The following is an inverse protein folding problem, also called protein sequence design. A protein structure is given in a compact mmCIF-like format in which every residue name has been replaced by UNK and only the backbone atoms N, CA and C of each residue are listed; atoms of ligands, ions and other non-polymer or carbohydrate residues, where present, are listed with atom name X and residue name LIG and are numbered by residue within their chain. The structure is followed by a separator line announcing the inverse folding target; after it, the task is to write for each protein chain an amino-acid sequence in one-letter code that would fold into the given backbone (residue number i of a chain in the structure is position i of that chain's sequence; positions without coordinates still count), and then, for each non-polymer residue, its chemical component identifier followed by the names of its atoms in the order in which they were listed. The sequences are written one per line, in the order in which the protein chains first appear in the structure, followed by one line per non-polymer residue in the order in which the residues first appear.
data_IF_211631261899
#
_entry.id   IF_211631261899
#
_cell.length_a   1.000
_cell.length_b   1.000
_cell.length_c   1.000
_cell.angle_alpha   90.00
_cell.angle_beta   90.00
_cell.angle_gamma   90.00
#
_symmetry.space_group_name_H-M   'P 1'
#
loop_
_entity.id
_entity.type
_entity.pdbx_description
1 polymer ?
#
# COMPACT_ATOMS: atom_id res chain seq x y z
N UNK A 1 -32.54 22.71 2.24
CA UNK A 1 -31.46 23.56 1.89
C UNK A 1 -30.97 22.29 0.19
N UNK A 2 -30.99 22.94 -0.87
CA UNK A 2 -29.92 22.07 -1.57
C UNK A 2 -28.82 22.15 -2.27
N UNK A 3 -27.53 21.23 -2.46
CA UNK A 3 -26.57 21.00 -2.72
C UNK A 3 -26.07 22.68 -3.05
N UNK A 4 -26.52 23.32 -4.14
CA UNK A 4 -25.87 24.39 -5.15
C UNK A 4 -26.34 25.16 -3.86
N UNK A 5 -27.35 25.65 -3.31
CA UNK A 5 -27.57 26.70 -2.02
C UNK A 5 -26.25 26.62 -1.30
N UNK A 6 -26.30 25.62 -0.65
CA UNK A 6 -25.17 24.79 0.38
C UNK A 6 -23.72 25.46 -0.21
N UNK A 7 -23.44 25.24 -1.48
CA UNK A 7 -22.16 25.69 -2.75
C UNK A 7 -21.87 27.07 -2.07
N UNK A 8 -23.14 28.00 -2.13
CA UNK A 8 -23.14 29.63 -2.23
C UNK A 8 -23.19 29.72 -1.03
N UNK A 9 -22.60 29.32 0.24
CA UNK A 9 -23.32 29.92 1.95
C UNK A 9 -21.19 29.04 1.71
N UNK A 10 -20.94 27.93 1.12
CA UNK A 10 -19.22 28.07 1.38
C UNK A 10 -18.41 29.17 0.36
N UNK A 11 -19.18 29.45 -0.37
CA UNK A 11 -18.24 30.54 -1.42
C UNK A 11 -18.08 31.92 -0.57
N UNK A 12 -19.23 31.87 0.01
CA UNK A 12 -19.74 33.45 0.86
C UNK A 12 -18.34 32.94 2.68
N UNK A 13 -18.63 31.47 2.93
CA UNK A 13 -17.61 31.12 4.10
C UNK A 13 -16.05 31.58 3.69
N UNK A 14 -15.52 31.06 2.79
CA UNK A 14 -14.07 31.62 1.85
C UNK A 14 -13.76 32.48 1.72
N UNK A 15 -14.85 33.41 1.23
CA UNK A 15 -15.17 34.94 0.81
C UNK A 15 -14.71 35.92 2.48
N UNK A 16 -14.88 35.46 3.28
CA UNK A 16 -15.20 36.22 5.34
C UNK A 16 -13.95 35.47 5.86
N UNK A 17 -13.39 34.20 5.87
CA UNK A 17 -12.15 34.09 5.83
C UNK A 17 -11.09 34.48 5.85
N UNK A 18 -11.27 34.78 4.33
CA UNK A 18 -10.02 35.67 3.47
C UNK A 18 -10.20 36.69 4.15
N UNK A 19 -11.27 37.70 3.88
CA UNK A 19 -11.30 38.62 4.84
C UNK A 19 -11.00 38.93 6.22
N UNK A 20 -10.75 38.04 7.15
CA UNK A 20 -10.61 37.72 8.58
C UNK A 20 -8.85 37.72 8.36
N UNK A 21 -8.79 36.79 7.23
CA UNK A 21 -7.06 36.45 7.10
C UNK A 21 -6.58 38.01 6.43
N UNK A 22 -6.98 38.97 5.91
CA UNK A 22 -6.45 40.13 4.98
C UNK A 22 -6.45 40.88 6.38
N UNK A 23 -7.76 41.21 6.91
CA UNK A 23 -7.41 42.27 8.45
C UNK A 23 -7.52 41.82 9.83
N UNK A 24 -6.83 40.54 10.19
CA UNK A 24 -6.15 40.09 11.53
C UNK A 24 -4.69 39.15 10.90
N UNK A 25 -4.55 38.76 9.75
CA UNK A 25 -3.46 38.35 9.89
C UNK A 25 -3.85 36.58 9.74
N UNK A 26 -2.70 35.55 9.64
CA UNK A 26 -3.15 34.70 8.97
C UNK A 26 -3.30 33.59 10.60
N UNK A 27 -4.54 32.97 9.98
CA UNK A 27 -4.63 32.02 11.42
C UNK A 27 -3.31 31.05 12.16
N UNK A 28 -3.11 30.35 13.12
CA UNK A 28 -1.90 30.11 13.51
C UNK A 28 -1.95 28.62 13.97
N UNK A 29 -3.02 28.15 13.95
CA UNK A 29 -3.18 26.98 14.04
C UNK A 29 -4.69 26.32 13.72
N UNK A 30 -4.88 24.88 13.24
CA UNK A 30 -6.48 24.42 12.98
C UNK A 30 -7.46 24.89 13.85
N UNK A 31 -7.56 24.75 15.16
CA UNK A 31 -8.14 24.76 16.37
C UNK A 31 -8.79 26.17 15.72
N UNK A 32 -8.12 27.18 15.90
CA UNK A 32 -8.42 28.17 15.81
C UNK A 32 -9.16 28.58 14.00
N UNK A 33 -8.58 27.97 13.26
CA UNK A 33 -9.05 28.19 12.09
C UNK A 33 -10.77 27.75 11.93
N UNK A 34 -10.81 26.18 12.29
CA UNK A 34 -11.91 25.62 12.43
C UNK A 34 -12.94 26.42 13.32
N UNK A 35 -12.83 26.71 14.63
CA UNK A 35 -13.50 27.63 15.51
C UNK A 35 -14.13 28.78 14.65
N UNK A 36 -13.59 29.14 13.61
CA UNK A 36 -13.88 30.87 12.76
C UNK A 36 -14.79 30.17 11.81
N UNK A 37 -14.41 29.24 11.24
CA UNK A 37 -15.40 28.25 10.34
C UNK A 37 -16.41 28.49 10.81
N UNK A 38 -16.75 27.98 12.13
CA UNK A 38 -18.01 27.71 12.59
C UNK A 38 -18.70 28.88 13.08
N UNK A 39 -17.96 30.28 13.74
CA UNK A 39 -18.78 31.50 14.24
C UNK A 39 -18.99 32.25 12.63
N UNK A 40 -18.66 31.81 11.28
CA UNK A 40 -18.85 32.39 10.37
C UNK A 40 -19.88 31.78 9.46
N UNK A 41 -20.14 30.53 10.02
CA UNK A 41 -21.30 29.87 9.50
C UNK A 41 -22.51 29.85 10.18
N UNK A 42 -22.80 30.06 11.09
CA UNK A 42 -23.54 30.07 11.96
C UNK A 42 -24.15 31.38 11.57
N UNK A 43 -23.16 32.23 11.68
CA UNK A 43 -23.88 33.94 10.96
C UNK A 43 -24.54 33.66 9.41
N UNK A 44 -24.05 32.92 8.90
CA UNK A 44 -24.62 33.13 7.44
C UNK A 44 -25.88 31.80 7.34
N UNK A 45 -25.76 31.07 8.34
CA UNK A 45 -26.84 30.16 8.38
C UNK A 45 -27.88 30.57 9.20
N UNK A 46 -27.91 31.51 9.96
CA UNK A 46 -28.83 32.37 11.43
C UNK A 46 -30.73 31.80 10.57
N UNK A 47 -30.83 31.84 9.20
CA UNK A 47 -32.07 32.13 8.83
C UNK A 47 -32.24 30.36 7.85
N UNK A 48 -32.02 29.12 8.34
CA UNK A 48 -31.97 28.06 7.01
C UNK A 48 -31.95 27.04 8.06
N UNK A 49 -32.48 26.92 9.51
CA UNK A 49 -32.70 26.13 10.22
C UNK A 49 -31.65 25.42 10.65
N UNK A 50 -30.47 25.50 10.06
CA UNK A 50 -28.77 24.76 10.76
C UNK A 50 -28.88 25.43 12.36
N UNK A 51 -28.00 24.13 13.19
CA UNK A 51 -27.57 24.47 14.12
C UNK A 51 -26.01 24.44 14.19
N UNK A 52 -25.21 24.97 14.64
CA UNK A 52 -23.53 24.52 14.51
C UNK A 52 -23.30 24.12 15.74
N UNK A 53 -22.80 22.71 16.03
CA UNK A 53 -22.08 22.26 17.04
C UNK A 53 -20.82 22.95 17.38
N UNK A 54 -20.71 23.54 18.74
CA UNK A 54 -19.22 24.55 18.80
C UNK A 54 -18.30 23.60 19.85
N UNK A 55 -19.08 22.44 20.20
CA UNK A 55 -18.57 20.94 21.14
C UNK A 55 -18.80 20.09 20.87
N UNK A 56 -18.14 19.56 19.03
CA UNK A 56 -17.99 18.46 18.55
C UNK A 56 -17.39 17.39 18.97
N UNK A 57 -18.57 15.99 19.26
CA UNK A 57 -17.12 14.67 19.94
C UNK A 57 -16.23 14.64 19.30
N UNK A 58 -15.49 14.46 20.01
CA UNK A 58 -13.81 13.77 19.37
C UNK A 58 -13.96 12.68 18.35
N UNK A 59 -13.52 13.06 17.39
CA UNK A 59 -13.10 12.06 16.17
C UNK A 59 -14.55 11.52 15.25
N UNK A 60 -15.57 12.59 15.11
CA UNK A 60 -16.56 12.48 14.19
C UNK A 60 -16.16 12.90 12.94
N UNK A 61 -16.20 12.13 11.74
CA UNK A 61 -16.44 12.22 10.21
C UNK A 61 -17.56 12.60 10.02
N UNK A 62 -17.97 13.99 8.95
CA UNK A 62 -16.64 14.93 8.97
C UNK A 62 -16.63 16.01 10.31
N UNK A 63 -15.66 16.73 10.40
CA UNK A 63 -15.22 17.70 11.39
C UNK A 63 -17.18 18.57 11.78
N UNK A 64 -17.37 19.15 11.03
CA UNK A 64 -18.90 19.59 11.03
C UNK A 64 -19.41 19.26 10.61
N UNK A 65 -20.69 18.58 11.53
CA UNK A 65 -22.07 17.91 10.56
C UNK A 65 -23.15 18.55 10.69
N UNK A 66 -24.15 19.03 9.43
CA UNK A 66 -24.92 19.94 9.05
C UNK A 66 -26.26 19.31 8.07
N UNK A 67 -26.95 18.20 8.25
CA UNK A 67 -27.17 17.42 8.00
C UNK A 67 -28.20 17.62 6.83
N UNK A 68 -27.88 17.45 5.46
CA UNK A 68 -27.25 15.96 4.80
C UNK A 68 -26.04 16.59 4.86
N UNK A 69 -25.40 18.13 4.79
CA UNK A 69 -23.93 18.48 4.49
C UNK A 69 -22.96 18.24 5.51
N UNK A 70 -22.04 18.13 5.30
CA UNK A 70 -21.02 18.23 6.26
C UNK A 70 -19.61 18.76 5.67
N UNK A 71 -18.68 19.52 6.34
CA UNK A 71 -17.55 19.66 6.10
C UNK A 71 -16.50 19.43 6.61
N UNK A 72 -15.37 18.85 6.29
CA UNK A 72 -14.12 18.33 7.00
C UNK A 72 -13.37 19.13 6.50
N UNK A 73 -12.55 19.91 7.33
CA UNK A 73 -11.87 21.09 7.89
C UNK A 73 -10.30 20.64 7.58
N UNK A 74 -9.34 21.19 6.70
CA UNK A 74 -8.45 21.29 6.62
C UNK A 74 -7.63 22.15 6.74
N UNK A 75 -6.22 22.10 7.45
CA UNK A 75 -5.11 23.65 7.66
C UNK A 75 -4.05 23.38 7.56
N UNK A 76 -3.02 24.35 7.32
CA UNK A 76 -1.66 24.02 6.71
C UNK A 76 -1.00 25.45 6.79
N UNK A 77 0.34 25.52 7.63
CA UNK A 77 1.13 26.79 7.54
C UNK A 77 2.04 26.69 6.27
N UNK A 78 2.25 25.74 5.74
CA UNK A 78 2.62 25.81 4.36
C UNK A 78 1.90 25.72 2.77
N UNK A 79 3.18 25.98 1.84
CA UNK A 79 2.30 26.54 0.53
C UNK A 79 1.89 25.34 0.03
N UNK A 80 1.05 24.46 0.63
CA UNK A 80 0.00 23.22 -0.20
C UNK A 80 -0.98 23.44 0.16
N UNK A 81 -2.05 22.49 -0.83
CA UNK A 81 -3.67 22.38 -1.18
C UNK A 81 -3.55 20.76 -0.58
N UNK A 82 -2.18 20.42 -0.24
CA UNK A 82 -2.28 18.84 0.17
C UNK A 82 -2.68 18.54 1.50
N UNK A 83 -3.04 17.75 1.91
CA UNK A 83 -3.27 16.97 3.40
C UNK A 83 -3.32 15.55 3.80
N UNK A 84 -3.25 14.55 4.47
CA UNK A 84 -3.60 13.63 5.40
C UNK A 84 -5.38 13.69 5.42
N UNK A 85 -6.27 12.61 5.39
CA UNK A 85 -7.51 13.20 5.71
C UNK A 85 -8.22 11.99 6.62
N UNK A 86 -9.19 11.67 6.72
CA UNK A 86 -9.91 10.74 7.38
C UNK A 86 -9.40 8.96 6.82
N UNK A 87 -10.05 8.16 8.02
CA UNK A 87 -9.57 7.24 7.60
C UNK A 87 -10.30 6.40 6.53
N UNK A 88 -9.70 5.31 5.59
CA UNK A 88 -10.37 4.42 4.34
C UNK A 88 -11.67 3.97 4.63
N UNK A 89 -11.67 3.44 6.07
CA UNK A 89 -13.11 3.17 6.72
C UNK A 89 -14.49 3.94 7.26
N UNK A 90 -14.37 4.91 7.22
CA UNK A 90 -15.23 5.75 7.95
C UNK A 90 -16.06 5.77 9.18
N UNK A 91 -15.07 4.84 10.38
CA UNK A 91 -16.01 4.16 11.18
C UNK A 91 -16.65 5.38 11.91
N UNK A 92 -16.34 6.06 11.98
CA UNK A 92 -16.94 7.47 12.87
C UNK A 92 -18.03 8.62 12.06
N UNK A 93 -18.44 8.14 10.92
CA UNK A 93 -19.15 8.84 10.01
C UNK A 93 -20.53 8.85 10.65
N UNK A 94 -20.90 10.36 10.57
CA UNK A 94 -22.37 10.84 10.99
C UNK A 94 -23.16 10.13 10.08
N UNK A 95 -23.93 9.80 10.59
CA UNK A 95 -24.99 8.67 9.44
C UNK A 95 -26.20 9.74 8.82
N UNK A 96 -26.59 10.66 8.79
CA UNK A 96 -26.89 11.79 8.39
C UNK A 96 -26.85 13.07 7.54
N UNK A 97 -25.23 12.40 6.99
CA UNK A 97 -24.37 13.20 6.08
C UNK A 97 -24.04 12.42 4.73
N UNK A 98 -24.95 13.14 3.78
CA UNK A 98 -24.84 12.51 2.22
C UNK A 98 -23.97 13.41 1.55
N UNK A 99 -23.65 14.85 1.44
CA UNK A 99 -22.95 15.50 0.99
C UNK A 99 -21.70 15.84 1.80
N UNK A 100 -20.45 15.36 1.75
CA UNK A 100 -19.23 16.05 2.08
C UNK A 100 -18.34 17.17 1.55
N UNK A 101 -18.26 18.54 1.90
CA UNK A 101 -17.32 19.21 1.48
C UNK A 101 -15.84 19.53 1.89
N UNK A 102 -15.15 19.74 1.27
CA UNK A 102 -13.65 19.52 2.10
C UNK A 102 -13.12 21.21 1.86
N UNK A 103 -13.50 22.24 3.50
CA UNK A 103 -13.12 23.45 3.56
C UNK A 103 -11.67 23.42 3.99
N UNK A 104 -10.16 24.27 3.24
CA UNK A 104 -9.17 24.00 3.33
C UNK A 104 -8.67 25.42 3.89
N UNK A 105 -8.00 25.59 4.87
CA UNK A 105 -7.26 26.63 5.09
C UNK A 105 -5.91 26.66 4.91
N UNK A 106 -5.11 27.30 3.94
CA UNK A 106 -4.00 27.77 3.43
C UNK A 106 -3.16 28.34 3.63
N UNK A 107 -2.31 28.99 4.38
CA UNK A 107 -1.72 30.26 5.59
C UNK A 107 -0.09 30.02 4.64
N UNK A 108 0.76 29.93 3.83
CA UNK A 108 1.67 29.48 3.69
C UNK A 108 1.51 30.12 2.30
N UNK A 109 3.06 30.53 1.68
CA UNK A 109 2.68 31.36 0.10
C UNK A 109 1.62 32.58 0.26
N UNK A 110 1.08 32.69 -0.43
CA UNK A 110 -0.47 33.44 -0.31
C UNK A 110 -1.49 32.89 0.82
N UNK A 111 -1.79 33.17 1.69
CA UNK A 111 -2.93 32.47 2.63
C UNK A 111 -4.12 33.23 1.74
N UNK A 112 -4.85 31.68 1.73
CA UNK A 112 -6.20 31.82 1.31
C UNK A 112 -6.97 30.32 1.26
N UNK A 113 -8.09 30.82 1.47
CA UNK A 113 -9.21 29.71 1.76
C UNK A 113 -10.09 28.82 0.88
N UNK A 114 -10.12 27.95 0.60
CA UNK A 114 -11.22 27.00 -0.93
C UNK A 114 -11.78 26.05 0.18
N UNK A 115 -12.85 25.87 -0.84
CA UNK A 115 -13.37 24.51 -0.40
C UNK A 115 -13.36 23.64 -2.28
N UNK A 116 -14.15 21.97 -1.84
CA UNK A 116 -14.37 21.33 -2.60
C UNK A 116 -15.58 20.82 -2.46
N UNK A 117 -15.68 19.51 -3.18
CA UNK A 117 -16.71 18.05 -2.74
C UNK A 117 -15.38 17.26 -2.53
N UNK A 118 -15.64 16.51 -1.74
CA UNK A 118 -14.59 16.15 -0.83
C UNK A 118 -14.07 14.62 -1.54
N UNK A 119 -14.85 13.56 -2.06
CA UNK A 119 -14.62 12.84 -3.04
C UNK A 119 -14.10 13.33 -4.46
N UNK A 120 -14.09 14.18 -5.21
CA UNK A 120 -12.98 15.00 -5.97
C UNK A 120 -11.86 15.12 -5.51
N UNK A 121 -11.77 15.74 -4.30
CA UNK A 121 -10.38 16.11 -3.42
C UNK A 121 -9.69 14.92 -3.02
N UNK A 122 -10.64 13.71 -2.86
CA UNK A 122 -8.97 12.16 -2.60
C UNK A 122 -8.18 11.92 -3.93
N UNK A 123 -7.38 12.67 -3.88
CA UNK A 123 -6.29 11.98 -5.08
C UNK A 123 -5.30 10.49 -4.59
N UNK A 124 -5.48 10.07 -3.52
CA UNK A 124 -4.31 9.32 -3.07
C UNK A 124 -5.20 8.26 -1.40
N UNK A 125 -4.35 7.36 -1.44
CA UNK A 125 -4.77 6.75 -0.05
C UNK A 125 -3.34 6.01 0.06
N UNK A 126 -3.14 6.88 1.26
CA UNK A 126 -1.50 6.47 1.87
C UNK A 126 -2.18 5.00 2.94
N UNK A 127 -1.58 4.06 2.10
CA UNK A 127 -1.37 2.48 2.53
C UNK A 127 -0.78 2.23 4.14
N UNK A 128 -1.04 2.20 4.90
CA UNK A 128 -0.84 1.58 6.18
C UNK A 128 -1.86 0.32 7.47
N UNK A 129 -1.47 0.60 8.61
CA UNK A 129 -2.02 -0.31 9.21
C UNK A 129 -3.88 0.04 9.63
N UNK A 130 -4.03 1.69 9.65
CA UNK A 130 -4.96 2.25 9.17
C UNK A 130 -4.90 3.08 7.80
N UNK A 131 -5.21 2.67 6.71
CA UNK A 131 -5.27 3.34 5.39
C UNK A 131 -5.91 4.47 5.53
N UNK A 132 -5.07 5.62 5.35
CA UNK A 132 -6.27 7.19 5.33
C UNK A 132 -5.88 7.90 3.83
N UNK A 133 -6.93 8.44 3.57
CA UNK A 133 -6.86 9.18 2.32
C UNK A 133 -6.44 10.52 2.47
N UNK A 134 -5.36 10.72 1.29
CA UNK A 134 -4.92 12.15 0.92
C UNK A 134 -5.75 13.06 -0.14
N UNK A 135 -6.27 13.97 0.24
CA UNK A 135 -6.87 14.70 -0.02
C UNK A 135 -5.79 16.25 -0.62
N UNK A 136 -6.41 16.87 -1.60
CA UNK A 136 -5.73 17.91 -2.26
C UNK A 136 -7.01 18.60 -3.69
N UNK A 137 -6.90 19.76 -2.84
CA UNK A 137 -7.50 21.00 -3.66
C UNK A 137 -7.22 21.38 -5.07
N UNK A 138 -8.25 21.57 -6.04
CA UNK A 138 -7.59 21.70 -7.47
C UNK A 138 -6.47 20.59 -8.23
N UNK A 139 -6.60 19.03 -7.71
CA UNK A 139 -6.11 18.34 -8.31
C UNK A 139 -6.94 17.81 -9.84
N UNK A 140 -6.05 17.54 -10.98
CA UNK A 140 -7.28 16.97 -12.28
C UNK A 140 -7.38 15.66 -12.40
N UNK A 141 -7.21 15.04 -11.42
CA UNK A 141 -7.68 13.60 -10.73
C UNK A 141 -8.00 13.10 -9.49
N UNK A 142 -9.05 12.87 -9.54
CA UNK A 142 -9.63 12.06 -8.24
C UNK A 142 -9.02 10.44 -8.05
N UNK A 143 -9.00 10.37 -6.82
CA UNK A 143 -8.82 8.51 -6.81
C UNK A 143 -9.59 7.26 -7.10
N UNK A 144 -11.19 8.40 -6.61
CA UNK A 144 -11.96 7.41 -7.59
C UNK A 144 -12.24 7.60 -8.88
N UNK A 145 -11.66 8.52 -9.72
CA UNK A 145 -11.94 8.64 -11.25
C UNK A 145 -11.08 7.23 -11.70
N UNK A 146 -9.92 7.00 -10.57
CA UNK A 146 -8.87 5.83 -11.39
C UNK A 146 -9.28 4.72 -10.65
N UNK A 147 -10.42 4.45 -9.21
CA UNK A 147 -10.83 2.71 -8.80
C UNK A 147 -12.06 2.86 -9.53
N UNK A 148 -12.66 3.58 -10.72
CA UNK A 148 -14.31 3.60 -11.41
C UNK A 148 -15.09 3.77 -10.66
N UNK A 149 -15.30 3.75 -9.12
CA UNK A 149 -16.16 3.80 -8.00
C UNK A 149 -16.63 5.84 -7.67
N UNK A 150 -17.55 6.25 -7.35
CA UNK A 150 -18.01 7.76 -7.10
C UNK A 150 -17.73 7.47 -5.03
N UNK A 151 -17.40 8.37 -4.71
CA UNK A 151 -17.07 8.43 -3.20
C UNK A 151 -18.48 7.93 -2.35
N UNK A 152 -19.69 8.69 -3.00
CA UNK A 152 -20.53 8.30 -2.25
C UNK A 152 -20.75 6.53 -2.69
N UNK A 153 -21.14 5.67 -3.23
CA UNK A 153 -20.73 4.39 -3.57
C UNK A 153 -20.12 3.58 -2.38
N UNK A 154 -18.68 3.53 -3.33
CA UNK A 154 -17.41 3.55 -2.24
C UNK A 154 -17.28 3.41 -0.33
N UNK A 155 -17.97 4.64 -0.02
CA UNK A 155 -18.37 5.31 1.19
C UNK A 155 -18.94 3.69 1.93
N UNK A 156 -19.96 3.86 1.04
CA UNK A 156 -21.22 2.58 1.96
C UNK A 156 -20.94 1.26 1.73
N UNK A 157 -19.66 0.73 1.28
CA UNK A 157 -19.30 -0.54 0.76
C UNK A 157 -18.58 -1.04 2.08
N UNK A 158 -19.14 -2.70 2.43
CA UNK A 158 -18.07 -2.70 3.68
C UNK A 158 -16.93 -3.34 3.90
N UNK A 159 -15.92 -2.96 4.87
CA UNK A 159 -14.77 -2.74 5.03
C UNK A 159 -13.71 -3.89 4.02
N UNK A 160 -14.07 -4.78 3.65
CA UNK A 160 -13.71 -5.86 2.89
C UNK A 160 -13.58 -5.43 1.97
N UNK A 161 -14.85 -4.87 1.43
CA UNK A 161 -14.77 -4.21 0.12
C UNK A 161 -14.13 -3.35 -0.96
N UNK A 162 -14.22 -2.17 0.14
CA UNK A 162 -13.09 -1.16 0.75
C UNK A 162 -11.53 -1.48 0.20
N UNK A 163 -11.06 -2.55 1.05
CA UNK A 163 -9.88 -2.87 0.75
C UNK A 163 -9.59 -3.75 -0.49
N UNK A 164 -10.36 -4.14 -1.34
CA UNK A 164 -10.02 -4.56 -2.63
C UNK A 164 -10.14 -3.91 -3.23
N UNK A 165 -10.25 -2.74 -3.14
CA UNK A 165 -10.21 -1.40 -4.11
C UNK A 165 -8.85 -0.81 -3.75
N UNK A 166 -8.40 -0.80 -2.59
CA UNK A 166 -7.40 0.32 -2.32
C UNK A 166 -6.36 -0.70 -2.47
N UNK A 167 -6.29 -2.11 -2.16
CA UNK A 167 -5.40 -3.07 -2.90
C UNK A 167 -4.39 -3.44 -4.35
N UNK A 168 -5.87 -3.32 -5.03
CA UNK A 168 -6.16 -3.13 -6.35
C UNK A 168 -5.49 -1.66 -6.90
N UNK A 169 -5.72 -0.77 -6.14
CA UNK A 169 -4.83 0.58 -6.60
C UNK A 169 -3.63 0.60 -5.97
N UNK A 170 -2.95 -0.25 -4.54
CA UNK A 170 -2.14 -0.52 -4.29
C UNK A 170 -1.08 -1.00 -5.12
N UNK A 171 -1.84 -2.10 -5.70
CA UNK A 171 -0.82 -2.96 -6.71
C UNK A 171 -0.33 -2.41 -7.99
N UNK A 172 -1.45 -1.73 -8.67
CA UNK A 172 -1.38 -1.24 -10.04
C UNK A 172 -0.04 0.59 -9.92
N UNK A 173 -0.11 0.81 -8.77
CA UNK A 173 1.18 1.47 -8.81
C UNK A 173 2.57 0.74 -8.42
N UNK A 174 3.06 -0.39 -7.92
CA UNK A 174 4.33 -1.13 -8.15
C UNK A 174 4.98 -0.71 -9.27
N UNK A 175 6.33 -1.28 -9.04
CA UNK A 175 7.06 -0.98 -10.48
C UNK A 175 7.35 -2.81 -10.33
N UNK A 176 8.12 -2.55 -11.56
CA UNK A 176 8.28 -4.17 -11.83
C UNK A 176 9.10 -4.92 -10.62
N UNK A 177 9.15 -5.66 -10.14
CA UNK A 177 9.92 -6.08 -8.87
C UNK A 177 9.59 -5.85 -7.91
N UNK A 178 8.43 -4.44 -7.15
CA UNK A 178 8.13 -4.29 -6.21
C UNK A 178 7.28 -5.42 -6.05
N UNK A 179 6.72 -4.82 -4.43
CA UNK A 179 5.59 -6.25 -3.76
C UNK A 179 4.98 -5.74 -2.46
N UNK A 180 3.78 -5.93 -1.99
CA UNK A 180 3.30 -5.32 -0.44
C UNK A 180 3.98 -6.34 0.16
N UNK A 181 4.18 -5.83 1.13
CA UNK A 181 4.66 -6.69 2.35
C UNK A 181 3.45 -6.54 3.58
N UNK A 182 2.39 -5.98 3.61
CA UNK A 182 1.33 -6.47 4.84
C UNK A 182 0.09 -5.80 4.33
N UNK A 183 -0.34 -5.82 2.61
CA UNK A 183 -1.88 -5.94 2.38
C UNK A 183 -2.29 -7.03 1.44
N UNK A 184 -1.86 -8.02 2.47
CA UNK A 184 -2.57 -9.32 1.54
C UNK A 184 -3.83 -9.20 1.92
N UNK A 185 -4.66 -9.86 1.03
CA UNK A 185 -6.19 -10.57 2.07
C UNK A 185 -5.81 -11.08 2.81
N UNK A 186 -6.72 -11.62 4.21
CA UNK A 186 -6.77 -12.59 4.98
C UNK A 186 -7.45 -13.89 4.25
N UNK A 187 -8.56 -13.19 3.28
CA UNK A 187 -9.04 -14.29 3.01
C UNK A 187 -8.90 -15.26 1.84
N UNK A 188 -7.42 -14.78 1.21
CA UNK A 188 -6.87 -15.36 0.28
C UNK A 188 -5.53 -15.86 0.61
N UNK A 189 -4.93 -15.43 1.22
CA UNK A 189 -3.73 -16.09 2.08
C UNK A 189 -4.07 -17.11 3.38
N UNK A 190 -3.32 -18.64 2.51
CA UNK A 190 -3.51 -19.58 3.16
C UNK A 190 -2.06 -19.50 4.09
N UNK A 191 -1.60 -18.07 4.09
CA UNK A 191 -0.11 -18.46 4.86
C UNK A 191 -0.43 -17.13 5.94
N UNK A 192 -0.32 -17.72 7.16
CA UNK A 192 -0.68 -16.80 8.24
C UNK A 192 0.44 -16.40 8.57
N UNK A 193 1.12 -14.61 8.46
CA UNK A 193 3.14 -14.96 9.04
C UNK A 193 2.80 -15.03 10.49
N UNK A 194 4.06 -14.85 11.03
CA UNK A 194 4.22 -15.14 12.52
C UNK A 194 4.39 -13.63 12.75
N UNK A 195 3.73 -13.03 13.67
CA UNK A 195 3.61 -11.63 14.37
C UNK A 195 5.25 -11.06 14.56
N UNK A 196 5.97 -11.79 14.50
CA UNK A 196 7.28 -11.70 14.79
C UNK A 196 8.24 -11.54 13.79
N UNK A 197 8.40 -10.62 13.32
CA UNK A 197 9.90 -10.96 12.40
C UNK A 197 11.10 -11.59 12.87
N UNK A 198 11.18 -12.86 11.72
CA UNK A 198 12.38 -14.02 12.71
C UNK A 198 13.76 -12.92 11.37
N UNK A 199 15.27 -13.39 12.11
CA UNK A 199 16.36 -13.45 11.43
C UNK A 199 16.21 -14.77 10.97
N UNK A 200 16.65 -14.67 9.47
CA UNK A 200 16.89 -16.35 9.17
C UNK A 200 18.22 -17.33 9.76
N UNK A 201 19.49 -16.44 10.23
CA UNK A 201 20.04 -17.03 10.88
C UNK A 201 19.95 -17.79 12.36
N UNK A 202 18.44 -17.34 12.58
CA UNK A 202 17.94 -17.92 13.88
C UNK A 202 17.20 -19.11 13.67
N UNK A 203 17.13 -19.76 12.91
CA UNK A 203 16.49 -20.92 12.12
C UNK A 203 16.89 -22.01 12.41
N UNK A 204 16.49 -23.04 12.49
CA UNK A 204 16.85 -24.01 12.40
C UNK A 204 17.63 -24.81 11.35
N UNK A 205 18.37 -25.90 10.97
CA UNK A 205 18.63 -26.17 9.76
C UNK A 205 18.01 -26.49 8.41
N UNK A 206 16.84 -27.30 9.31
CA UNK A 206 15.68 -27.48 8.46
C UNK A 206 14.66 -26.26 7.50
N UNK A 207 14.16 -25.96 8.26
CA UNK A 207 13.62 -24.63 8.17
C UNK A 207 14.76 -23.98 7.15
N UNK A 208 15.94 -23.98 7.06
CA UNK A 208 17.28 -22.82 6.43
C UNK A 208 16.56 -23.53 5.07
N UNK A 209 16.32 -25.45 5.21
CA UNK A 209 16.57 -25.72 3.43
C UNK A 209 15.62 -25.41 2.74
N UNK A 210 14.47 -25.98 3.59
CA UNK A 210 13.28 -25.25 3.12
C UNK A 210 13.05 -24.19 2.60
N UNK A 211 12.89 -23.03 3.20
CA UNK A 211 13.25 -21.96 3.01
C UNK A 211 14.01 -21.18 1.82
N UNK A 212 15.06 -22.16 1.61
CA UNK A 212 15.96 -21.77 0.16
C UNK A 212 15.82 -22.51 -0.63
N UNK A 213 14.68 -23.59 -0.57
CA UNK A 213 14.57 -24.67 -1.31
C UNK A 213 13.34 -23.84 -2.35
N UNK A 214 12.36 -23.11 -1.92
CA UNK A 214 10.78 -22.44 -2.27
C UNK A 214 11.62 -21.39 -2.84
N UNK A 215 12.83 -20.44 -1.89
CA UNK A 215 12.43 -19.34 -2.68
C UNK A 215 13.78 -20.00 -3.98
N UNK A 216 14.75 -20.69 -4.45
CA UNK A 216 14.97 -20.84 -5.39
C UNK A 216 14.19 -21.39 -6.50
N UNK A 217 13.27 -22.20 -5.92
CA UNK A 217 12.20 -22.55 -6.71
C UNK A 217 11.04 -21.16 -7.61
N UNK A 218 10.99 -20.07 -7.11
CA UNK A 218 10.15 -19.09 -7.03
C UNK A 218 11.19 -18.00 -8.02
N UNK A 219 12.43 -18.32 -7.73
CA UNK A 219 13.29 -17.25 -8.28
C UNK A 219 14.82 -17.74 -8.90
N UNK A 220 14.24 -18.26 -10.73
CA UNK A 220 15.38 -18.71 -10.97
C UNK A 220 16.35 -18.19 -11.55
N UNK A 221 16.13 -16.72 -12.15
CA UNK A 221 16.89 -15.87 -12.20
C UNK A 221 18.76 -15.72 -10.88
N UNK A 222 18.35 -16.24 -9.76
CA UNK A 222 19.69 -16.61 -8.56
C UNK A 222 20.88 -17.39 -9.76
N UNK A 223 20.54 -18.13 -10.53
CA UNK A 223 21.29 -18.73 -11.71
C UNK A 223 22.44 -17.71 -12.28
N UNK A 224 21.40 -16.57 -12.55
CA UNK A 224 22.47 -15.47 -13.29
C UNK A 224 23.77 -15.45 -13.18
N UNK A 225 24.35 -14.59 -14.42
CA UNK A 225 25.67 -13.44 -13.93
C UNK A 225 26.29 -13.58 -12.39
N UNK A 226 27.01 -13.56 -11.60
CA UNK A 226 27.28 -12.89 -10.49
C UNK A 226 27.74 -11.42 -10.83
N UNK A 227 28.02 -10.92 -11.76
CA UNK A 227 27.79 -9.28 -11.78
C UNK A 227 26.35 -8.75 -11.77
N UNK A 228 25.34 -9.73 -11.85
CA UNK A 228 23.73 -8.77 -11.36
C UNK A 228 23.99 -8.74 -10.13
N UNK A 229 23.72 -7.64 -10.19
CA UNK A 229 23.52 -6.89 -8.57
C UNK A 229 22.18 -7.51 -8.29
N UNK A 230 20.90 -7.63 -8.69
CA UNK A 230 19.40 -7.01 -8.13
C UNK A 230 18.92 -9.57 -7.94
N UNK A 231 19.80 -9.72 -8.99
CA UNK A 231 19.28 -11.41 -8.65
C UNK A 231 19.12 -12.35 -7.78
N UNK A 232 18.96 -11.69 -6.65
CA UNK A 232 18.73 -11.79 -5.31
C UNK A 232 17.34 -11.04 -4.06
N UNK A 233 17.15 -10.27 -5.17
CA UNK A 233 16.12 -9.29 -4.22
C UNK A 233 14.91 -10.10 -4.44
N UNK A 234 14.01 -11.01 -5.42
CA UNK A 234 12.61 -11.37 -5.02
C UNK A 234 13.06 -12.25 -4.11
N UNK A 235 14.28 -13.27 -3.78
CA UNK A 235 14.12 -14.15 -2.85
C UNK A 235 14.25 -13.05 -1.55
N UNK A 236 14.45 -12.24 -1.04
CA UNK A 236 14.67 -11.41 -0.01
C UNK A 236 13.37 -10.79 0.48
N UNK A 237 12.60 -10.45 -0.70
CA UNK A 237 10.92 -9.86 -0.91
C UNK A 237 10.41 -11.30 -0.33
N UNK A 238 10.56 -12.54 -0.82
CA UNK A 238 9.84 -13.80 -0.55
C UNK A 238 9.62 -13.96 0.86
N UNK A 239 10.93 -14.12 1.14
CA UNK A 239 11.58 -14.59 2.75
C UNK A 239 11.07 -13.51 3.49
N UNK A 240 10.93 -12.45 3.58
CA UNK A 240 10.56 -11.14 4.65
C UNK A 240 8.78 -11.05 4.36
N UNK A 241 8.08 -11.45 2.87
CA UNK A 241 6.48 -11.17 2.30
C UNK A 241 6.14 -12.47 3.29
N UNK A 242 6.62 -13.43 2.52
CA UNK A 242 5.98 -14.69 2.70
C UNK A 242 5.66 -15.59 4.22
N UNK A 243 7.11 -15.46 5.17
CA UNK A 243 7.36 -16.28 5.71
C UNK A 243 7.76 -14.73 6.91
N UNK A 244 7.91 -13.74 7.06
CA UNK A 244 8.31 -13.24 7.87
C UNK A 244 9.84 -12.94 8.25
N UNK A 245 10.67 -14.19 7.78
CA UNK A 245 12.07 -14.05 7.78
C UNK A 245 13.03 -12.93 7.05
N UNK A 246 13.88 -11.97 7.77
CA UNK A 246 14.58 -11.19 7.53
C UNK A 246 15.88 -11.76 7.00
N UNK A 247 16.15 -11.92 6.28
CA UNK A 247 17.65 -12.36 5.97
C UNK A 247 18.42 -11.76 4.85
N UNK A 248 19.70 -10.78 5.72
CA UNK A 248 20.84 -9.73 5.42
C UNK A 248 21.32 -10.67 4.39
N UNK A 249 21.64 -11.45 4.45
CA UNK A 249 23.28 -12.40 3.70
C UNK A 249 22.47 -13.30 2.37
N UNK A 250 21.44 -12.59 2.01
CA UNK A 250 20.47 -13.50 0.92
C UNK A 250 21.43 -14.10 -0.05
N UNK A 251 22.65 -13.43 -0.76
CA UNK A 251 23.80 -14.07 -1.69
C UNK A 251 23.92 -15.10 -0.94
N UNK A 252 24.83 -15.57 -0.04
CA UNK A 252 25.56 -16.36 0.55
C UNK A 252 25.01 -17.55 1.12
N UNK A 253 23.67 -17.35 0.83
CA UNK A 253 22.26 -18.30 0.89
C UNK A 253 22.49 -19.54 -0.27
N UNK A 254 23.19 -18.92 -1.32
CA UNK A 254 23.34 -19.87 -2.46
C UNK A 254 24.77 -20.04 -3.13
N UNK A 255 25.37 -18.93 -2.46
CA UNK A 255 26.90 -18.96 -3.60
C UNK A 255 27.76 -18.71 -2.81
N UNK A 256 27.69 -18.83 -1.06
CA UNK A 256 28.85 -19.44 -0.18
C UNK A 256 29.24 -20.37 0.09
N UNK A 257 31.01 -21.01 -0.18
CA UNK A 257 31.34 -22.38 0.79
C UNK A 257 30.52 -22.90 1.58
N UNK A 258 29.87 -22.45 2.30
CA UNK A 258 29.43 -22.99 3.44
C UNK A 258 28.36 -23.75 3.20
N UNK A 259 27.77 -23.22 2.09
CA UNK A 259 26.49 -23.73 1.12
C UNK A 259 26.43 -25.04 -0.29
N UNK A 260 27.92 -24.47 -0.67
CA UNK A 260 28.77 -25.20 -2.24
C UNK A 260 29.47 -26.33 -1.78
N UNK A 261 30.16 -26.32 -0.60
CA UNK A 261 30.88 -27.45 -0.13
C UNK A 261 30.50 -28.20 0.84
N UNK A 262 29.41 -28.66 1.09
CA UNK A 262 28.63 -29.27 2.10
C UNK A 262 28.55 -30.58 1.77
N UNK A 263 28.06 -31.17 0.26
CA UNK A 263 28.00 -32.07 0.08
C UNK A 263 29.65 -32.53 -0.22
N UNK A 264 30.35 -31.81 -1.01
CA UNK A 264 31.66 -31.92 -1.58
C UNK A 264 32.40 -30.77 -1.18
N UNK A 265 33.85 -30.63 -0.20
CA UNK A 265 34.88 -30.09 -0.08
C UNK A 265 35.79 -29.96 -0.78
N UNK A 266 35.87 -29.87 -2.26
CA UNK A 266 36.96 -29.74 -2.65
C UNK A 266 36.51 -28.24 -3.82
N UNK A 267 37.46 -27.35 -3.70
CA UNK A 267 37.24 -26.15 -4.14
C UNK A 267 37.22 -26.21 -5.40
N UNK A 268 36.88 -24.82 -6.22
CA UNK A 268 35.90 -24.36 -7.51
C UNK A 268 35.07 -25.07 -8.21
N UNK A 269 34.82 -24.50 -9.50
CA UNK A 269 33.71 -24.50 -10.12
C UNK A 269 32.59 -23.86 -9.30
N UNK A 270 31.41 -24.33 -10.03
CA UNK A 270 29.98 -23.40 -9.95
C UNK A 270 29.42 -23.47 -8.76
N UNK A 271 29.63 -22.49 -7.94
CA UNK A 271 29.41 -22.95 -6.32
C UNK A 271 27.71 -22.80 -6.58
N UNK A 272 26.89 -21.86 -7.31
CA UNK A 272 25.44 -22.36 -6.97
C UNK A 272 24.73 -23.38 -7.73
N UNK A 273 25.73 -23.95 -8.63
CA UNK A 273 25.13 -25.30 -9.16
C UNK A 273 25.44 -26.37 -8.00
N UNK A 274 26.38 -26.19 -7.24
CA UNK A 274 26.46 -26.88 -6.14
C UNK A 274 25.81 -27.00 -4.94
N UNK A 275 25.10 -25.47 -5.11
CA UNK A 275 24.44 -25.04 -3.99
C UNK A 275 22.75 -25.60 -3.89
N UNK A 276 22.58 -25.46 -5.44
CA UNK A 276 21.33 -25.96 -5.26
C UNK A 276 21.52 -27.39 -6.14
N UNK A 277 22.35 -28.45 -6.10
CA UNK A 277 22.45 -29.79 -6.05
C UNK A 277 22.06 -30.35 -4.84
N UNK A 278 22.92 -29.52 -3.65
CA UNK A 278 22.44 -29.78 -2.13
C UNK A 278 21.35 -29.65 -1.55
N UNK A 279 19.81 -28.96 -2.27
CA UNK A 279 18.61 -28.99 -2.10
C UNK A 279 17.38 -29.36 -3.49
N UNK A 280 17.83 -29.80 -3.90
CA UNK A 280 17.40 -30.13 -5.66
C UNK A 280 15.94 -31.01 -4.98
N UNK A 281 16.08 -31.97 -3.52
CA UNK A 281 15.05 -32.51 -3.38
C UNK A 281 14.18 -31.68 -2.66
N UNK A 282 14.59 -31.19 -1.93
CA UNK A 282 13.43 -30.12 -1.30
C UNK A 282 12.57 -28.93 -2.37
N UNK A 283 13.83 -28.41 -3.29
CA UNK A 283 13.08 -28.02 -4.67
C UNK A 283 11.91 -28.55 -5.13
N UNK A 284 11.94 -29.94 -5.31
CA UNK A 284 10.99 -30.90 -5.35
C UNK A 284 9.75 -30.87 -4.81
N UNK A 285 10.00 -31.08 -3.32
CA UNK A 285 8.62 -30.94 -2.51
C UNK A 285 7.73 -29.63 -2.59
N UNK A 286 9.17 -28.77 -2.41
CA UNK A 286 8.00 -26.68 -2.94
C UNK A 286 7.46 -27.16 -4.27
N UNK A 287 8.11 -27.71 -4.94
CA UNK A 287 7.09 -27.72 -6.20
C UNK A 287 5.47 -28.78 -6.18
N UNK A 288 5.60 -29.48 -4.92
CA UNK A 288 4.34 -30.04 -4.82
C UNK A 288 3.37 -29.66 -3.95
N UNK A 289 3.98 -28.67 -2.88
CA UNK A 289 2.89 -28.07 -2.03
C UNK A 289 2.50 -26.78 -2.10
N UNK A 290 3.70 -26.06 -2.88
CA UNK A 290 3.46 -24.68 -2.73
C UNK A 290 2.29 -24.55 -3.60
N UNK A 291 1.33 -23.28 -3.19
CA UNK A 291 -0.22 -22.95 -4.05
C UNK A 291 0.51 -22.90 -5.77
N UNK A 292 -0.81 -22.72 -6.29
CA UNK A 292 -0.52 -22.01 -7.57
C UNK A 292 -0.36 -20.42 -7.75
N UNK A 293 -1.41 -20.03 -6.80
CA UNK A 293 -1.36 -18.33 -7.06
C UNK A 293 -0.10 -17.76 -6.87
N UNK A 294 0.86 -18.44 -5.91
CA UNK A 294 2.44 -17.73 -5.63
C UNK A 294 3.29 -17.68 -6.89
N UNK A 295 2.79 -18.52 -7.79
CA UNK A 295 3.37 -18.74 -9.49
C UNK A 295 2.92 -17.66 -10.01
N UNK A 296 1.56 -17.41 -10.32
CA UNK A 296 0.88 -16.50 -11.14
C UNK A 296 0.87 -15.29 -10.38
N UNK A 297 1.62 -14.78 -9.15
CA UNK A 297 1.99 -13.52 -8.64
C UNK A 297 3.24 -13.05 -8.79
N UNK A 298 4.64 -14.19 -8.88
CA UNK A 298 5.69 -13.87 -9.25
C UNK A 298 5.89 -14.05 -10.57
N UNK A 299 5.15 -14.46 -11.69
CA UNK A 299 5.34 -14.65 -13.02
C UNK A 299 4.46 -14.61 -13.71
N UNK A 300 3.25 -14.07 -13.61
CA UNK A 300 2.12 -14.21 -14.34
C UNK A 300 1.21 -15.10 -15.09
N UNK A 301 1.60 -16.08 -14.77
CA UNK A 301 1.30 -17.94 -15.48
C UNK A 301 0.94 -18.22 -14.48
N UNK A 302 -0.30 -19.45 -14.93
CA UNK A 302 -0.60 -20.54 -14.30
C UNK A 302 0.34 -21.80 -14.61
N UNK A 303 1.09 -22.31 -13.78
CA UNK A 303 2.21 -23.28 -14.09
C UNK A 303 1.90 -24.41 -12.64
N UNK A 304 1.43 -25.14 -13.63
CA UNK A 304 0.63 -26.63 -12.62
C UNK A 304 1.45 -27.22 -12.31
N UNK A 305 1.59 -27.67 -11.16
CA UNK A 305 2.49 -28.41 -10.36
C UNK A 305 3.49 -29.28 -10.92
N UNK A 306 2.78 -30.54 -12.01
CA UNK A 306 3.74 -31.66 -12.67
C UNK A 306 4.70 -30.99 -13.53
N UNK A 307 4.37 -29.20 -14.27
CA UNK A 307 5.36 -29.08 -14.62
C UNK A 307 6.09 -27.66 -14.31
N UNK A 308 6.10 -27.45 -13.17
CA UNK A 308 7.16 -26.47 -12.10
C UNK A 308 8.58 -26.69 -12.67
N UNK A 309 8.72 -28.04 -12.00
CA UNK A 309 10.56 -28.05 -12.41
C UNK A 309 11.11 -28.17 -14.07
N UNK A 310 10.15 -28.62 -15.00
CA UNK A 310 10.99 -28.35 -16.21
C UNK A 310 10.57 -26.87 -16.77
N UNK A 311 9.71 -26.10 -16.22
CA UNK A 311 9.47 -24.96 -16.56
C UNK A 311 10.45 -23.99 -16.14
N UNK A 312 10.86 -24.19 -14.59
CA UNK A 312 11.90 -23.59 -13.65
C UNK A 312 13.29 -23.93 -14.52
N UNK A 313 13.63 -25.24 -15.11
CA UNK A 313 14.44 -24.89 -15.83
C UNK A 313 14.76 -24.63 -17.24
N UNK A 314 13.53 -24.37 -17.95
CA UNK A 314 13.35 -23.55 -19.00
C UNK A 314 13.80 -22.04 -18.65
N UNK A 315 13.28 -21.51 -17.46
CA UNK A 315 13.69 -20.29 -16.99
C UNK A 315 14.99 -19.51 -17.26
N UNK A 316 15.53 -20.81 -15.98
CA UNK A 316 16.81 -20.73 -15.34
C UNK A 316 18.02 -21.09 -16.29
N UNK A 317 17.79 -21.45 -17.18
CA UNK A 317 18.80 -21.49 -18.51
C UNK A 317 18.61 -19.89 -19.35
N UNK A 318 17.76 -19.17 -19.34
CA UNK A 318 17.90 -18.08 -20.30
C UNK A 318 18.32 -16.89 -19.27
N UNK A 319 18.62 -17.01 -17.96
CA UNK A 319 19.46 -16.44 -16.93
C UNK A 319 20.68 -16.80 -16.55
N UNK A 320 21.23 -18.36 -16.90
CA UNK A 320 22.43 -18.76 -16.65
C UNK A 320 23.34 -18.13 -17.98
N UNK A 321 24.68 -18.06 -17.93
CA UNK A 321 25.54 -17.21 -18.41
C UNK A 321 26.51 -18.64 -19.03
N UNK A 322 27.06 -19.23 -17.84
CA UNK A 322 28.77 -20.27 -17.96
C UNK A 322 28.45 -21.62 -18.32
N UNK A 323 26.72 -21.74 -17.79
CA UNK A 323 26.34 -23.16 -17.61
C UNK A 323 25.33 -23.23 -17.86
N UNK A 324 24.63 -24.94 -17.79
CA UNK A 324 23.00 -25.17 -18.16
C UNK A 324 22.79 -25.34 -17.05
N UNK A 325 21.59 -25.01 -15.80
CA UNK A 325 20.91 -25.48 -15.42
C UNK A 325 20.07 -27.07 -15.39
N UNK A 326 19.75 -26.84 -17.26
CA UNK A 326 18.55 -27.89 -17.66
C UNK A 326 19.72 -29.72 -17.43
N UNK A 327 20.99 -29.22 -17.89
CA UNK A 327 21.97 -30.28 -18.47
C UNK A 327 22.49 -30.89 -16.95
N UNK A 328 22.36 -30.23 -15.82
CA UNK A 328 23.21 -31.01 -14.66
C UNK A 328 22.03 -30.71 -13.04
N UNK A 329 21.15 -30.28 -13.17
CA UNK A 329 20.46 -30.18 -12.32
C UNK A 329 18.91 -31.02 -12.37
N UNK A 330 18.40 -32.35 -11.45
CA UNK A 330 17.22 -32.72 -11.43
C UNK A 330 17.03 -33.55 -12.50
N UNK A 331 18.59 -34.64 -12.71
CA UNK A 331 18.77 -35.73 -13.77
C UNK A 331 18.39 -37.27 -13.43
N UNK A 332 18.55 -37.00 -11.76
CA UNK A 332 17.70 -38.17 -11.04
C UNK A 332 16.17 -38.58 -10.41
#
# INVERSE_FOLDING_TARGET
MNPEAFESILDQLCLRLGETIAAQGIFTSSPTFEKQAREQLETLLQNSGFSINFSPHPHVFPDIVLPPFGIEVKFTLNDTWRSVANSVFESTRAPDVDHIYLLFGKMGGEPSVRWGHYGDCVVHVRTSHVPRFEVEIGSDRSLFGVLGIGYSEFSQLPEADKMLHIRSYARSRLKAGERLWWLENKEEAEHTLPIQARLYTSLNSDDKRCLRAEAALLCPQIVGSSRSKRKYDDVSLYLLTYHGVLAPQVRDLFSAGSVALRADSTRGGTYIQRSLQDIQNEIRNAADYLPDILFTEYWGEDIPKPQRITWWLAEADKYAVDWRPSDVLFLS
#
